data_IF_709846248873
#
_entry.id   IF_709846248873
#
_cell.length_a   1.000
_cell.length_b   1.000
_cell.length_c   1.000
_cell.angle_alpha   90.00
_cell.angle_beta   90.00
_cell.angle_gamma   90.00
#
_symmetry.space_group_name_H-M   'P 1'
#
loop_
_entity.id
_entity.type
_entity.pdbx_description
1 polymer ?
#
# COMPACT_ATOMS: atom_id res chain seq x y z
N UNK A 1 23.68 15.55 15.63
CA UNK A 1 24.06 17.07 14.87
C UNK A 1 22.63 17.57 14.08
N UNK A 2 22.03 18.01 14.67
CA UNK A 2 21.10 19.09 13.98
C UNK A 2 21.73 20.55 14.20
N UNK A 3 21.41 21.05 12.38
CA UNK A 3 21.82 22.50 12.86
C UNK A 3 21.18 23.38 13.10
N UNK A 4 19.60 22.73 13.81
CA UNK A 4 18.30 23.60 14.18
C UNK A 4 18.17 23.65 15.64
N UNK A 5 19.35 23.71 16.60
CA UNK A 5 18.97 23.44 18.14
C UNK A 5 19.05 24.72 18.63
N UNK A 6 19.97 25.83 17.26
CA UNK A 6 20.24 27.33 17.60
C UNK A 6 19.30 28.10 16.64
N UNK A 7 17.73 27.55 16.05
CA UNK A 7 16.74 28.52 15.22
C UNK A 7 15.88 29.17 16.47
N UNK A 8 15.51 30.46 15.82
CA UNK A 8 15.18 31.09 17.14
C UNK A 8 13.33 30.06 16.59
N UNK A 9 12.83 31.00 18.59
CA UNK A 9 11.58 30.17 18.41
C UNK A 9 9.96 30.34 17.13
N UNK A 10 10.74 31.74 16.83
CA UNK A 10 9.43 32.02 16.03
C UNK A 10 9.51 31.07 14.34
N UNK A 11 11.04 31.00 14.23
CA UNK A 11 11.73 30.17 12.71
C UNK A 11 11.05 28.98 13.03
N UNK A 12 11.11 28.28 14.32
CA UNK A 12 10.83 26.76 14.63
C UNK A 12 9.13 26.74 15.10
N UNK A 13 8.33 27.53 15.55
CA UNK A 13 6.84 27.38 15.10
C UNK A 13 6.61 27.66 13.86
N UNK A 14 6.87 28.84 13.06
CA UNK A 14 6.53 28.73 11.47
C UNK A 14 7.04 27.37 10.46
N UNK A 15 8.22 26.62 10.77
CA UNK A 15 8.52 25.52 10.15
C UNK A 15 7.52 24.24 10.96
N UNK A 16 7.11 24.62 11.98
CA UNK A 16 5.92 23.53 12.44
C UNK A 16 4.77 23.80 11.88
N UNK A 17 4.23 24.80 11.88
CA UNK A 17 3.02 25.14 10.76
C UNK A 17 3.16 24.63 9.62
N UNK A 18 4.17 25.36 8.51
CA UNK A 18 4.79 24.92 7.20
C UNK A 18 4.22 23.30 7.01
N UNK A 19 4.85 22.62 8.20
CA UNK A 19 5.11 20.84 7.98
C UNK A 19 3.64 20.60 8.38
N UNK A 20 2.90 21.58 9.18
CA UNK A 20 1.61 20.34 9.37
C UNK A 20 0.59 21.13 8.30
N UNK A 21 1.00 22.18 7.71
CA UNK A 21 0.18 22.61 6.86
C UNK A 21 0.58 21.31 5.49
N UNK A 22 1.49 21.07 5.11
CA UNK A 22 1.48 19.76 4.01
C UNK A 22 1.26 19.05 4.31
N UNK A 23 1.27 18.19 5.50
CA UNK A 23 0.66 17.20 6.32
C UNK A 23 -0.82 16.94 5.94
N UNK A 24 -1.11 18.06 6.39
CA UNK A 24 -2.99 18.04 6.13
C UNK A 24 -3.34 18.35 4.91
N UNK A 25 -2.53 19.21 3.70
CA UNK A 25 -2.84 18.85 2.36
C UNK A 25 -2.48 17.56 1.85
N UNK A 26 -1.73 16.57 1.92
CA UNK A 26 -1.36 15.59 1.61
C UNK A 26 -2.43 14.21 2.19
N UNK A 27 -2.86 14.18 3.45
CA UNK A 27 -4.12 13.55 3.79
C UNK A 27 -5.25 14.22 2.69
N UNK A 28 -5.98 14.84 2.95
CA UNK A 28 -7.17 15.25 1.55
C UNK A 28 -6.41 14.71 0.16
N UNK A 29 -5.24 15.04 -0.49
CA UNK A 29 -5.26 14.46 -1.52
C UNK A 29 -5.01 13.22 -1.67
N UNK A 30 -4.51 12.65 -0.53
CA UNK A 30 -4.73 10.55 -0.25
C UNK A 30 -6.38 10.32 -0.03
N UNK A 31 -7.08 11.20 0.56
CA UNK A 31 -8.62 10.94 0.78
C UNK A 31 -9.29 11.02 -0.80
N UNK A 32 -8.58 12.03 -1.71
CA UNK A 32 -9.61 12.27 -2.64
C UNK A 32 -8.85 11.10 -3.70
N UNK A 33 -7.79 10.67 -3.60
CA UNK A 33 -7.54 9.56 -4.49
C UNK A 33 -8.83 8.33 -3.81
N UNK A 34 -9.09 8.03 -2.74
CA UNK A 34 -9.76 6.80 -2.40
C UNK A 34 -11.34 7.38 -3.36
N UNK A 35 -11.70 8.44 -3.51
CA UNK A 35 -13.11 9.05 -3.86
C UNK A 35 -12.93 8.91 -5.11
N UNK A 36 -11.78 8.98 -6.42
CA UNK A 36 -11.89 8.52 -7.57
C UNK A 36 -11.40 7.15 -8.24
N UNK A 37 -11.02 6.86 -6.98
CA UNK A 37 -11.08 5.12 -7.04
C UNK A 37 -12.15 4.64 -7.48
N UNK A 38 -13.12 4.99 -6.86
CA UNK A 38 -14.32 4.45 -7.07
C UNK A 38 -15.23 5.02 -8.16
N UNK A 39 -15.06 5.97 -8.77
CA UNK A 39 -15.33 6.46 -10.13
C UNK A 39 -14.49 5.30 -10.79
N UNK A 40 -13.19 4.71 -11.23
CA UNK A 40 -12.70 3.90 -11.87
C UNK A 40 -13.68 2.70 -12.16
N UNK A 41 -13.65 2.95 -10.93
CA UNK A 41 -14.98 1.31 -10.68
C UNK A 41 -15.87 1.20 -11.03
N UNK A 42 -16.72 2.11 -11.01
CA UNK A 42 -17.78 2.39 -11.18
C UNK A 42 -17.85 2.20 -13.34
N UNK A 43 -17.13 3.56 -13.34
CA UNK A 43 -17.08 2.85 -15.03
C UNK A 43 -16.46 2.05 -15.74
N UNK A 44 -15.52 1.31 -15.31
CA UNK A 44 -14.89 0.47 -15.98
C UNK A 44 -15.73 -1.02 -15.94
N UNK A 45 -16.93 -0.95 -14.87
CA UNK A 45 -17.58 -1.99 -14.67
C UNK A 45 -18.33 -1.81 -15.29
N UNK A 46 -19.24 -1.09 -15.37
CA UNK A 46 -20.53 -0.50 -16.58
C UNK A 46 -19.79 -0.50 -17.90
N UNK A 47 -18.56 -0.16 -18.63
CA UNK A 47 -17.86 -0.36 -19.54
C UNK A 47 -18.07 -2.06 -20.03
N UNK A 48 -17.70 -2.43 -18.97
CA UNK A 48 -17.53 -4.48 -19.20
C UNK A 48 -19.11 -4.64 -19.66
N UNK A 49 -20.36 -4.11 -18.82
CA UNK A 49 -21.35 -5.05 -19.41
C UNK A 49 -22.49 -3.83 -20.55
N UNK A 50 -21.59 -3.20 -21.36
CA UNK A 50 -21.95 -2.36 -22.60
C UNK A 50 -21.29 -2.57 -24.13
N UNK A 51 -21.66 -2.56 -25.09
CA UNK A 51 -21.34 -3.12 -26.84
C UNK A 51 -20.94 -3.99 -26.56
N UNK A 52 -19.81 -4.37 -27.19
CA UNK A 52 -19.57 -5.64 -27.37
C UNK A 52 -19.23 -6.29 -25.87
N UNK A 53 -19.09 -6.00 -24.59
CA UNK A 53 -19.16 -6.76 -24.00
C UNK A 53 -20.20 -7.54 -23.45
N UNK A 54 -21.34 -7.64 -23.86
CA UNK A 54 -22.47 -7.95 -24.25
C UNK A 54 -22.21 -9.36 -24.91
N UNK A 55 -21.44 -9.33 -25.88
CA UNK A 55 -21.21 -10.00 -27.09
C UNK A 55 -20.14 -10.96 -26.36
N UNK A 56 -19.15 -10.64 -25.83
CA UNK A 56 -18.50 -11.17 -25.10
C UNK A 56 -18.79 -12.22 -23.90
N UNK A 57 -19.17 -11.87 -23.16
CA UNK A 57 -20.41 -12.74 -21.92
C UNK A 57 -21.20 -13.51 -22.17
N UNK A 58 -22.07 -13.04 -23.46
CA UNK A 58 -22.79 -13.85 -24.18
C UNK A 58 -21.65 -14.91 -24.96
N UNK A 59 -20.79 -14.99 -25.40
CA UNK A 59 -19.87 -16.08 -26.04
C UNK A 59 -20.56 -15.80 -27.46
N UNK A 60 -20.98 -14.73 -28.32
CA UNK A 60 -21.27 -15.02 -29.19
C UNK A 60 -20.68 -14.03 -30.28
N UNK A 61 -20.92 -13.58 -31.41
CA UNK A 61 -20.02 -12.75 -32.93
C UNK A 61 -18.21 -13.55 -32.26
N UNK A 62 -17.29 -11.94 -32.07
CA UNK A 62 -16.43 -12.75 -32.03
C UNK A 62 -15.98 -12.70 -30.96
N UNK A 63 -16.55 -13.47 -29.79
CA UNK A 63 -16.92 -13.96 -28.56
C UNK A 63 -16.92 -15.57 -28.72
N UNK A 64 -17.32 -15.76 -29.91
CA UNK A 64 -18.08 -17.23 -30.12
C UNK A 64 -17.05 -18.35 -29.70
N UNK A 65 -17.23 -19.31 -29.07
CA UNK A 65 -16.30 -20.38 -28.69
C UNK A 65 -15.34 -20.34 -27.81
N UNK A 66 -14.81 -18.93 -26.88
CA UNK A 66 -14.29 -18.67 -25.53
C UNK A 66 -14.96 -19.88 -24.45
N UNK A 67 -14.01 -20.21 -23.89
CA UNK A 67 -13.69 -21.27 -22.81
C UNK A 67 -14.19 -20.46 -22.00
N UNK A 68 -15.09 -21.37 -20.54
CA UNK A 68 -15.48 -21.12 -19.52
C UNK A 68 -13.90 -20.46 -18.82
N UNK A 69 -13.25 -20.56 -18.97
CA UNK A 69 -11.92 -20.63 -18.46
C UNK A 69 -12.14 -18.95 -18.75
N UNK A 70 -12.25 -18.64 -19.95
CA UNK A 70 -11.66 -17.08 -20.75
C UNK A 70 -12.99 -16.41 -19.90
N UNK A 71 -13.90 -16.77 -19.85
CA UNK A 71 -15.11 -15.71 -19.90
C UNK A 71 -15.02 -15.36 -18.17
N UNK A 72 -14.20 -16.31 -17.65
CA UNK A 72 -14.15 -15.25 -16.36
C UNK A 72 -12.88 -14.78 -15.99
N UNK A 73 -11.48 -15.74 -16.19
CA UNK A 73 -10.42 -14.75 -16.31
C UNK A 73 -9.81 -14.25 -17.22
N UNK A 74 -10.00 -14.41 -18.39
CA UNK A 74 -9.26 -14.15 -19.53
C UNK A 74 -10.07 -12.19 -19.77
N UNK A 75 -11.33 -12.35 -19.89
CA UNK A 75 -12.38 -11.46 -19.98
C UNK A 75 -12.02 -10.16 -18.67
N UNK A 76 -11.96 -10.68 -17.54
CA UNK A 76 -11.16 -9.60 -16.63
C UNK A 76 -10.24 -9.08 -16.46
N UNK A 77 -9.18 -9.90 -16.83
CA UNK A 77 -7.66 -9.05 -17.33
C UNK A 77 -7.69 -8.29 -18.91
N UNK A 78 -8.77 -8.80 -19.73
CA UNK A 78 -9.02 -8.18 -20.73
C UNK A 78 -9.55 -6.54 -20.24
N UNK A 79 -10.65 -6.83 -19.25
CA UNK A 79 -11.13 -5.28 -18.62
C UNK A 79 -10.23 -4.25 -18.40
N UNK A 80 -9.52 -5.29 -17.13
CA UNK A 80 -8.52 -4.25 -16.63
C UNK A 80 -7.27 -3.71 -17.48
N UNK A 81 -6.98 -4.51 -18.89
CA UNK A 81 -6.23 -4.14 -19.79
C UNK A 81 -6.50 -2.82 -20.60
N UNK A 82 -7.76 -2.98 -21.20
CA UNK A 82 -8.61 -1.80 -21.42
C UNK A 82 -8.48 -0.34 -20.64
N UNK A 83 -9.05 -0.60 -19.25
CA UNK A 83 -8.94 0.98 -18.34
C UNK A 83 -7.46 0.94 -18.38
N UNK A 84 -6.58 0.23 -18.43
CA UNK A 84 -4.95 0.08 -17.94
C UNK A 84 -4.31 1.34 -18.73
N UNK A 85 -5.14 0.88 -19.90
CA UNK A 85 -4.70 1.61 -21.50
C UNK A 85 -4.87 2.81 -21.82
N UNK A 86 -6.14 2.66 -21.35
CA UNK A 86 -7.22 4.55 -21.64
C UNK A 86 -6.37 5.53 -20.40
N UNK A 87 -6.11 4.72 -19.21
CA UNK A 87 -5.33 5.43 -17.83
C UNK A 87 -3.81 6.06 -18.85
N UNK A 88 -3.51 4.77 -19.44
CA UNK A 88 -2.01 5.35 -20.01
C UNK A 88 -2.22 6.07 -21.21
N UNK A 89 -3.08 6.43 -21.92
CA UNK A 89 -3.64 7.10 -22.85
C UNK A 89 -3.49 8.50 -22.18
N UNK A 90 -4.45 8.82 -21.03
CA UNK A 90 -4.79 9.97 -20.87
C UNK A 90 -3.34 10.36 -19.93
N UNK A 91 -2.84 9.32 -18.89
CA UNK A 91 -1.80 10.01 -18.30
C UNK A 91 -0.53 10.33 -19.05
N UNK A 92 0.00 10.23 -20.39
CA UNK A 92 0.88 10.50 -21.18
C UNK A 92 0.23 11.95 -21.49
N UNK A 93 -0.97 11.91 -22.06
CA UNK A 93 -1.34 13.52 -22.35
C UNK A 93 -1.51 14.77 -21.48
N UNK A 94 -1.88 14.01 -20.03
CA UNK A 94 -1.66 15.44 -18.88
C UNK A 94 -0.41 15.00 -18.66
N UNK A 95 1.20 13.71 -19.12
CA UNK A 95 2.38 14.61 -18.96
C UNK A 95 3.08 15.39 -19.74
N UNK A 96 2.73 15.47 -21.05
CA UNK A 96 2.87 16.10 -22.26
C UNK A 96 2.39 17.87 -22.01
N UNK A 97 0.88 17.92 -21.83
CA UNK A 97 0.42 19.27 -21.41
C UNK A 97 1.45 19.87 -20.02
N UNK A 98 1.64 18.89 -19.37
CA UNK A 98 2.76 19.44 -18.08
C UNK A 98 4.36 19.55 -18.24
N UNK A 99 4.72 19.01 -19.32
CA UNK A 99 6.14 19.33 -19.68
C UNK A 99 6.50 18.27 -19.24
N UNK A 100 6.47 16.92 -18.72
CA UNK A 100 6.97 15.47 -18.01
C UNK A 100 7.19 14.71 -19.09
N UNK A 101 7.22 14.61 -20.67
CA UNK A 101 7.25 13.42 -21.00
C UNK A 101 9.10 13.13 -21.50
N UNK A 102 9.63 14.42 -21.71
CA UNK A 102 10.66 14.41 -21.13
C UNK A 102 11.72 13.57 -19.97
N UNK A 103 10.98 13.78 -18.79
CA UNK A 103 11.69 12.98 -17.68
C UNK A 103 11.22 11.62 -17.52
N UNK A 104 9.62 10.87 -18.02
CA UNK A 104 8.98 10.07 -18.48
C UNK A 104 10.10 9.09 -19.23
N UNK A 105 10.85 9.60 -20.20
CA UNK A 105 11.90 9.03 -21.10
C UNK A 105 12.60 8.82 -20.46
N UNK A 106 13.77 9.54 -19.63
CA UNK A 106 14.69 9.16 -19.18
C UNK A 106 14.51 7.86 -17.94
N UNK A 107 13.39 8.39 -16.66
CA UNK A 107 13.13 7.63 -15.72
C UNK A 107 13.64 5.95 -16.40
N UNK A 108 12.63 5.60 -17.34
CA UNK A 108 12.80 4.14 -17.84
C UNK A 108 13.58 3.71 -17.66
N UNK A 109 14.95 4.50 -17.60
CA UNK A 109 16.58 3.30 -17.63
C UNK A 109 16.95 3.42 -16.40
N UNK A 110 16.62 4.64 -15.85
CA UNK A 110 17.00 4.57 -14.58
C UNK A 110 16.90 3.22 -13.01
N UNK A 111 17.19 3.22 -11.68
CA UNK A 111 17.07 1.61 -11.23
C UNK A 111 15.83 2.46 -10.66
N UNK A 112 15.33 3.06 -10.16
CA UNK A 112 14.16 3.52 -9.50
C UNK A 112 13.10 3.54 -10.50
N UNK A 113 13.18 4.00 -11.73
CA UNK A 113 12.14 3.46 -12.92
C UNK A 113 11.97 1.78 -13.18
N UNK A 114 13.32 1.30 -13.23
CA UNK A 114 12.85 0.06 -13.54
C UNK A 114 12.22 -0.89 -12.36
N UNK A 115 12.26 0.03 -10.83
CA UNK A 115 11.58 -0.85 -9.77
C UNK A 115 9.89 -0.53 -9.41
N UNK A 116 10.18 0.82 -10.46
CA UNK A 116 8.38 1.42 -10.53
C UNK A 116 7.57 0.22 -11.08
N UNK A 117 8.51 -0.20 -12.99
CA UNK A 117 8.14 -1.42 -13.64
C UNK A 117 7.95 -2.71 -13.42
N UNK A 118 8.60 -3.27 -12.02
CA UNK A 118 8.61 -4.41 -11.53
C UNK A 118 7.37 -4.06 -10.85
N UNK A 119 7.12 -2.97 -9.77
CA UNK A 119 6.20 -3.19 -9.14
C UNK A 119 5.16 -2.84 -9.66
N UNK A 120 4.61 -1.94 -10.81
CA UNK A 120 3.51 -2.06 -12.28
C UNK A 120 2.89 -3.15 -12.26
N UNK A 121 4.14 -4.43 -12.36
CA UNK A 121 3.47 -6.02 -13.01
C UNK A 121 3.03 -6.28 -11.93
N UNK A 122 3.33 -6.16 -10.62
CA UNK A 122 2.58 -6.63 -9.47
C UNK A 122 0.90 -6.42 -9.34
N UNK A 123 1.12 -4.98 -9.23
CA UNK A 123 -0.20 -4.11 -9.20
C UNK A 123 -0.86 -3.86 -10.35
N UNK A 124 -0.57 -3.98 -10.98
CA UNK A 124 -1.49 -3.69 -12.36
C UNK A 124 -2.18 -5.49 -12.81
N UNK A 125 -1.32 -5.60 -14.10
CA UNK A 125 -1.70 -7.41 -14.54
C UNK A 125 -2.19 -8.00 -13.54
N UNK A 126 -1.71 -8.30 -12.48
CA UNK A 126 -1.74 -9.20 -10.98
C UNK A 126 -3.66 -8.78 -10.29
N UNK A 127 -2.87 -7.70 -9.76
CA UNK A 127 -3.60 -7.37 -8.52
C UNK A 127 -4.93 -6.26 -9.33
N UNK A 128 -5.32 -5.70 -10.88
CA UNK A 128 -5.95 -5.17 -11.40
C UNK A 128 -6.70 -6.35 -11.91
N UNK A 129 -6.30 -7.42 -12.52
CA UNK A 129 -6.94 -8.59 -13.16
C UNK A 129 -7.90 -8.96 -11.67
N UNK A 130 -7.10 -9.48 -10.70
CA UNK A 130 -7.99 -10.02 -9.59
C UNK A 130 -8.99 -9.15 -8.85
N UNK A 131 -8.59 -7.89 -8.95
CA UNK A 131 -9.90 -7.24 -8.90
C UNK A 131 -10.92 -7.12 -9.74
N UNK A 132 -10.55 -7.43 -11.14
CA UNK A 132 -12.01 -7.21 -11.96
C UNK A 132 -12.70 -8.43 -11.79
N UNK A 133 -11.96 -9.95 -11.46
CA UNK A 133 -12.83 -10.80 -11.38
C UNK A 133 -13.48 -10.95 -9.62
N UNK A 134 -12.88 -10.51 -8.83
CA UNK A 134 -13.85 -9.76 -7.77
C UNK A 134 -14.80 -9.71 -8.36
N UNK A 135 -14.85 -7.92 -8.67
CA UNK A 135 -15.86 -7.49 -9.32
C UNK A 135 -17.28 -8.42 -10.21
N UNK A 136 -16.45 -8.82 -10.98
CA UNK A 136 -17.59 -9.91 -12.24
C UNK A 136 -18.39 -10.73 -11.24
N UNK A 137 -17.79 -11.39 -10.37
CA UNK A 137 -18.32 -12.74 -9.79
C UNK A 137 -18.81 -12.43 -8.48
N UNK A 138 -18.75 -11.10 -7.98
CA UNK A 138 -19.73 -10.78 -6.59
C UNK A 138 -19.90 -9.64 -6.26
N UNK A 139 -19.79 -8.63 -7.86
CA UNK A 139 -20.26 -7.14 -7.42
C UNK A 139 -19.33 -6.45 -7.11
N UNK A 140 -19.71 -5.10 -6.47
CA UNK A 140 -18.80 -4.09 -5.99
C UNK A 140 -18.92 -4.00 -4.43
N UNK A 141 -19.58 -5.13 -3.64
CA UNK A 141 -19.20 -5.97 -2.77
C UNK A 141 -17.55 -6.03 -1.77
N UNK A 142 -16.98 -6.61 -2.90
CA UNK A 142 -16.02 -6.91 -2.58
C UNK A 142 -14.67 -6.24 -2.60
N UNK A 143 -15.28 -4.42 -2.99
CA UNK A 143 -14.04 -3.70 -2.84
C UNK A 143 -13.77 -3.01 -2.14
N UNK A 144 -14.41 -3.10 -0.47
CA UNK A 144 -13.87 -3.03 0.71
C UNK A 144 -12.69 -4.45 1.28
N UNK A 145 -13.00 -5.27 0.52
CA UNK A 145 -11.74 -6.59 0.83
C UNK A 145 -10.78 -6.47 0.16
N UNK A 146 -10.97 -5.58 -0.69
CA UNK A 146 -9.87 -5.04 -1.92
C UNK A 146 -8.90 -4.02 -1.13
N UNK A 147 -9.30 -3.53 -0.03
CA UNK A 147 -9.20 -2.27 0.33
C UNK A 147 -8.29 -2.94 1.88
N UNK A 148 -8.11 -3.94 1.80
CA UNK A 148 -7.28 -4.31 2.67
C UNK A 148 -5.76 -4.42 2.56
N UNK A 149 -5.33 -3.96 1.36
CA UNK A 149 -3.94 -3.87 0.72
C UNK A 149 -3.48 -2.91 2.18
N UNK A 150 -3.31 -1.62 2.78
CA UNK A 150 -2.95 -1.61 3.65
C UNK A 150 -2.48 -2.64 5.04
N UNK A 151 -3.63 -3.27 5.38
CA UNK A 151 -3.68 -4.35 6.30
C UNK A 151 -2.83 -5.29 5.67
N UNK A 152 -2.69 -5.56 5.01
CA UNK A 152 -1.87 -6.38 4.14
C UNK A 152 -0.37 -5.92 3.85
N UNK A 153 -0.40 -5.00 3.66
CA UNK A 153 1.25 -4.40 3.49
C UNK A 153 1.62 -4.34 4.66
N UNK A 154 0.98 -3.93 5.73
CA UNK A 154 1.75 -3.79 7.09
C UNK A 154 2.49 -5.28 7.67
N UNK A 155 1.75 -6.46 7.46
CA UNK A 155 1.95 -7.56 8.09
C UNK A 155 3.01 -7.90 7.08
N UNK A 156 3.34 -7.53 5.75
CA UNK A 156 4.67 -8.01 4.69
C UNK A 156 5.33 -7.01 5.46
N UNK A 157 5.51 -5.55 5.78
CA UNK A 157 6.12 -5.13 5.88
C UNK A 157 7.35 -5.43 7.80
N UNK A 158 6.24 -6.30 8.44
CA UNK A 158 6.77 -6.79 9.30
C UNK A 158 8.13 -7.35 9.13
N UNK A 159 7.28 -8.53 7.95
CA UNK A 159 8.23 -9.65 7.93
C UNK A 159 9.43 -8.98 6.72
N UNK A 160 9.31 -8.56 5.80
CA UNK A 160 10.66 -7.92 4.75
C UNK A 160 11.07 -6.71 5.37
N UNK A 161 10.61 -5.64 6.42
CA UNK A 161 11.37 -4.83 7.33
C UNK A 161 11.61 -4.89 8.68
N UNK A 162 11.32 -5.91 9.34
CA UNK A 162 11.01 -6.28 10.54
C UNK A 162 10.75 -4.86 11.44
N UNK A 163 9.01 -4.71 11.11
CA UNK A 163 8.82 -3.62 11.72
C UNK A 163 7.76 -4.17 13.04
N UNK A 164 7.80 -3.50 14.05
CA UNK A 164 6.82 -4.44 14.90
C UNK A 164 5.66 -3.35 14.79
N UNK A 165 4.82 -4.44 14.58
CA UNK A 165 3.44 -4.16 14.76
C UNK A 165 2.97 -3.49 16.35
N UNK A 166 2.58 -2.61 16.04
CA UNK A 166 2.22 -2.05 17.47
C UNK A 166 0.68 -2.45 17.87
N UNK A 167 0.22 -2.36 19.20
CA UNK A 167 -1.27 -2.57 19.54
C UNK A 167 -2.25 -2.17 18.26
N UNK A 168 -1.46 -0.82 18.37
CA UNK A 168 -2.95 0.22 17.21
C UNK A 168 -3.25 -0.31 15.85
N UNK A 169 -1.86 -0.81 15.45
CA UNK A 169 -2.09 -1.10 14.23
C UNK A 169 -2.65 -2.80 14.08
N UNK A 170 -2.28 -3.60 15.36
CA UNK A 170 -3.07 -4.77 15.57
C UNK A 170 -4.75 -4.82 15.73
N UNK A 171 -4.95 -3.88 16.41
CA UNK A 171 -6.16 -3.43 16.37
C UNK A 171 -7.23 -2.87 15.14
N UNK A 172 -6.05 -2.28 14.31
CA UNK A 172 -6.89 -1.59 12.99
C UNK A 172 -7.11 -2.98 12.21
N UNK A 173 -6.04 -3.69 11.90
CA UNK A 173 -5.77 -5.10 11.25
C UNK A 173 -7.54 -6.00 11.49
N UNK A 174 -7.43 -6.26 12.85
CA UNK A 174 -8.30 -6.58 12.94
C UNK A 174 -9.92 -6.05 12.91
N UNK A 175 -9.96 -5.04 12.93
CA UNK A 175 -11.33 -4.29 12.67
C UNK A 175 -11.32 -4.41 11.18
N UNK A 176 -10.68 -4.38 10.36
CA UNK A 176 -10.83 -4.72 9.06
C UNK A 176 -10.92 -6.11 8.24
N UNK A 177 -10.70 -7.13 9.28
CA UNK A 177 -10.50 -8.33 9.00
C UNK A 177 -12.43 -8.31 9.55
N UNK A 178 -12.84 -8.42 10.72
CA UNK A 178 -13.91 -8.44 11.01
C UNK A 178 -15.11 -7.62 9.92
N UNK A 179 -14.70 -6.75 9.74
CA UNK A 179 -15.43 -5.72 9.04
C UNK A 179 -15.87 -6.47 6.85
N UNK A 180 -14.46 -7.04 6.98
CA UNK A 180 -14.35 -8.11 5.78
C UNK A 180 -15.19 -9.35 5.68
N UNK A 181 -15.34 -9.95 6.73
CA UNK A 181 -16.04 -10.65 7.21
C UNK A 181 -18.03 -10.31 7.08
N UNK A 182 -18.59 -9.27 7.96
CA UNK A 182 -19.17 -8.49 7.98
C UNK A 182 -19.78 -8.49 6.52
N UNK A 183 -18.60 -7.90 5.64
CA UNK A 183 -19.50 -7.17 4.39
C UNK A 183 -19.53 -8.50 3.27
N UNK A 184 -18.53 -9.93 3.16
CA UNK A 184 -18.74 -11.14 2.87
C UNK A 184 -19.81 -11.65 3.28
N UNK A 185 -20.20 -11.95 4.51
CA UNK A 185 -21.67 -12.30 5.17
C UNK A 185 -22.99 -11.95 4.62
N UNK A 186 -23.00 -10.68 3.99
CA UNK A 186 -24.02 -10.39 2.97
C UNK A 186 -24.52 -11.04 1.37
N UNK A 187 -23.35 -11.22 0.75
CA UNK A 187 -23.32 -12.26 0.16
C UNK A 187 -23.64 -13.94 0.32
N UNK A 188 -24.31 -14.11 1.71
CA UNK A 188 -24.91 -15.06 1.74
C UNK A 188 -26.72 -15.46 1.60
N UNK A 189 -26.61 -16.49 1.55
CA UNK A 189 -27.99 -16.61 1.44
C UNK A 189 -28.09 -18.07 2.68
N UNK A 190 -29.12 -17.98 3.72
CA UNK A 190 -28.51 -18.91 5.00
C UNK A 190 -27.44 -19.14 5.51
N UNK A 191 -26.61 -20.59 5.46
CA UNK A 191 -25.51 -20.85 6.07
C UNK A 191 -24.82 -21.28 4.93
N UNK A 192 -25.14 -20.49 3.43
CA UNK A 192 -24.34 -21.43 2.41
C UNK A 192 -23.87 -19.90 1.67
N UNK A 193 -22.78 -20.15 1.10
CA UNK A 193 -21.67 -19.32 0.67
C UNK A 193 -22.29 -19.92 -1.54
N UNK A 194 -22.53 -18.89 -1.94
CA UNK A 194 -22.39 -19.09 -3.48
C UNK A 194 -21.10 -19.26 -3.47
N UNK A 195 -20.89 -20.44 -4.89
CA UNK A 195 -19.22 -20.27 -5.45
C UNK A 195 -18.54 -19.11 -6.09
N UNK A 196 -19.14 -18.66 -6.97
CA UNK A 196 -19.02 -17.03 -7.48
C UNK A 196 -18.66 -16.01 -6.55
N UNK A 197 -19.38 -15.97 -5.68
CA UNK A 197 -18.97 -15.10 -4.44
C UNK A 197 -17.97 -15.44 -3.43
N UNK A 198 -17.37 -16.71 -3.21
CA UNK A 198 -16.34 -17.38 -2.68
C UNK A 198 -15.26 -17.07 -3.34
N UNK A 199 -15.40 -17.07 -4.68
CA UNK A 199 -14.23 -17.10 -5.87
C UNK A 199 -14.04 -15.25 -5.75
N UNK A 200 -15.14 -14.45 -5.76
CA UNK A 200 -14.73 -13.21 -5.96
C UNK A 200 -14.30 -12.14 -4.90
N UNK A 201 -14.60 -13.10 -4.02
CA UNK A 201 -14.30 -12.48 -2.60
C UNK A 201 -12.93 -12.41 -2.70
N UNK A 202 -12.35 -14.63 -3.02
CA UNK A 202 -10.90 -14.38 -2.81
C UNK A 202 -10.02 -14.23 -3.64
N UNK A 203 -10.42 -13.29 -5.28
CA UNK A 203 -9.70 -12.74 -6.16
C UNK A 203 -9.43 -11.37 -5.39
N UNK A 204 -10.78 -10.88 -4.74
CA UNK A 204 -10.63 -9.48 -3.58
C UNK A 204 -9.20 -9.37 -3.13
N UNK A 205 -9.01 -10.31 -2.00
CA UNK A 205 -8.26 -10.78 -1.20
C UNK A 205 -6.51 -10.85 -1.94
N UNK A 206 -6.63 -11.35 -3.21
CA UNK A 206 -5.33 -11.81 -4.04
C UNK A 206 -4.82 -9.92 -4.60
N UNK A 207 -5.66 -9.25 -5.23
CA UNK A 207 -6.02 -7.99 -5.04
C UNK A 207 -4.99 -6.86 -4.23
N UNK A 208 -6.17 -7.07 -2.81
CA UNK A 208 -5.17 -6.55 -1.90
C UNK A 208 -3.57 -6.61 -1.44
N UNK A 209 -4.01 -8.64 -1.49
CA UNK A 209 -2.36 -8.62 -1.83
C UNK A 209 -1.19 -7.82 -3.00
N UNK A 210 -1.63 -8.09 -3.87
CA UNK A 210 -0.60 -7.14 -5.30
C UNK A 210 -0.35 -6.09 -4.71
N UNK A 211 -1.93 -5.01 -4.59
CA UNK A 211 -1.84 -3.58 -4.31
C UNK A 211 -0.75 -3.26 -2.49
N UNK A 212 -0.67 -4.53 -1.97
CA UNK A 212 -0.24 -4.05 -0.40
C UNK A 212 1.45 -4.39 -0.88
N UNK A 213 1.24 -5.01 -1.38
CA UNK A 213 3.01 -5.32 -2.17
C UNK A 213 3.32 -4.02 -3.23
N UNK A 214 2.87 -3.41 -4.16
CA UNK A 214 3.11 -2.22 -4.90
C UNK A 214 2.82 -1.37 -4.21
N UNK A 215 2.65 -0.50 -3.45
CA UNK A 215 2.27 0.08 -2.25
C UNK A 215 3.34 0.43 -1.55
N UNK A 216 4.02 -0.47 -1.15
CA UNK A 216 5.25 -0.87 -0.12
C UNK A 216 6.77 -0.08 -1.12
N UNK A 217 6.57 -0.63 -2.16
CA UNK A 217 7.42 0.01 -3.45
C UNK A 217 7.14 1.08 -3.20
N UNK A 218 6.51 1.15 -4.38
CA UNK A 218 5.80 2.81 -5.21
C UNK A 218 5.48 3.92 -3.88
N UNK A 219 5.41 4.26 -3.17
CA UNK A 219 5.86 4.82 -1.65
C UNK A 219 7.34 5.46 -1.75
N UNK A 220 8.79 4.17 -1.82
CA UNK A 220 9.94 4.49 -1.59
C UNK A 220 9.90 5.16 -3.12
N UNK A 221 9.73 4.65 -4.46
CA UNK A 221 9.90 5.14 -5.73
C UNK A 221 10.01 6.71 -5.94
N UNK A 222 8.87 6.91 -5.27
CA UNK A 222 7.91 8.60 -5.29
C UNK A 222 9.07 9.05 -4.41
N UNK A 223 9.96 8.78 -3.73
CA UNK A 223 10.91 9.90 -2.90
C UNK A 223 11.90 10.15 -4.15
N UNK A 224 11.91 9.51 -5.25
CA UNK A 224 13.13 9.55 -6.05
C UNK A 224 12.87 10.05 -7.44
N UNK A 225 11.77 9.58 -8.09
CA UNK A 225 10.84 9.84 -9.24
C UNK A 225 10.01 11.07 -9.02
N UNK A 226 9.66 11.66 -9.71
CA UNK A 226 8.05 12.74 -9.85
C UNK A 226 7.08 11.87 -9.89
N UNK A 227 6.31 12.04 -9.16
CA UNK A 227 4.72 11.03 -9.11
C UNK A 227 3.84 11.03 -10.06
N UNK A 228 3.65 12.30 -11.01
CA UNK A 228 3.34 11.98 -12.36
C UNK A 228 4.53 11.36 -13.05
N UNK A 229 5.35 11.26 -13.28
CA UNK A 229 6.62 10.14 -13.87
C UNK A 229 6.13 9.00 -14.04
N UNK A 230 5.96 8.73 -12.39
CA UNK A 230 5.99 7.32 -11.70
C UNK A 230 4.53 6.78 -12.39
N UNK A 231 3.27 7.50 -12.54
CA UNK A 231 2.04 6.64 -12.80
C UNK A 231 1.92 6.85 -14.33
N UNK A 232 2.36 7.60 -15.41
CA UNK A 232 3.07 7.07 -16.42
C UNK A 232 3.05 6.09 -16.94
N UNK A 233 4.73 5.86 -16.34
CA UNK A 233 5.32 4.64 -16.17
C UNK A 233 4.48 3.13 -15.82
N UNK A 234 3.54 3.44 -14.54
CA UNK A 234 3.26 2.41 -13.78
C UNK A 234 1.49 2.13 -14.59
N UNK A 235 1.13 3.24 -15.46
CA UNK A 235 -0.04 2.61 -16.33
C UNK A 235 0.17 2.49 -17.80
N UNK A 236 1.30 2.97 -18.66
CA UNK A 236 2.39 2.55 -19.40
C UNK A 236 2.12 0.77 -19.33
N UNK A 237 2.67 0.34 -18.29
CA UNK A 237 3.42 -1.26 -17.89
C UNK A 237 2.28 -1.44 -17.86
N UNK A 238 1.41 -1.25 -16.70
CA UNK A 238 0.32 -2.47 -16.34
C UNK A 238 -0.76 -2.48 -17.64
N UNK A 239 -0.82 -1.22 -18.34
CA UNK A 239 -1.60 -1.58 -19.81
C UNK A 239 -0.80 -2.20 -21.11
N UNK A 240 0.20 -2.43 -21.21
CA UNK A 240 0.87 -3.26 -22.04
C UNK A 240 1.30 -4.52 -21.70
N UNK A 241 1.55 -4.69 -20.45
CA UNK A 241 1.73 -6.17 -19.83
C UNK A 241 0.64 -6.64 -20.01
N UNK A 242 -0.68 -6.50 -19.21
CA UNK A 242 -1.85 -7.11 -19.07
C UNK A 242 -2.43 -7.12 -21.04
N UNK A 243 -2.49 -6.28 -21.22
CA UNK A 243 -2.76 -6.38 -22.84
C UNK A 243 -2.19 -7.39 -23.76
N UNK A 244 -1.07 -7.45 -23.79
CA UNK A 244 -0.16 -8.10 -24.40
C UNK A 244 0.27 -9.37 -24.17
N UNK A 245 0.34 -9.69 -22.69
CA UNK A 245 1.18 -10.58 -21.87
C UNK A 245 0.24 -11.44 -21.16
N UNK A 246 -0.44 -10.69 -20.43
CA UNK A 246 -1.51 -11.77 -19.42
C UNK A 246 -2.91 -12.15 -20.04
N UNK A 247 -3.67 -11.51 -21.13
CA UNK A 247 -4.30 -11.49 -22.02
C UNK A 247 -4.20 -13.02 -22.71
N UNK A 248 -3.22 -12.70 -23.03
CA UNK A 248 -2.64 -13.89 -24.25
C UNK A 248 -2.58 -15.21 -23.53
N UNK A 249 -1.60 -15.29 -22.20
CA UNK A 249 -1.06 -16.21 -21.66
C UNK A 249 -2.54 -17.05 -20.88
N UNK A 250 -3.76 -16.46 -19.95
CA UNK A 250 -4.72 -16.48 -19.83
C UNK A 250 -6.07 -17.44 -20.80
N UNK A 251 -6.00 -16.85 -22.16
CA UNK A 251 -6.95 -17.35 -23.78
C UNK A 251 -5.84 -18.11 -23.59
N UNK A 252 -4.57 -18.90 -23.62
CA UNK A 252 -3.99 -20.14 -24.14
C UNK A 252 -4.37 -21.11 -22.88
N UNK A 253 -4.33 -20.35 -21.61
CA UNK A 253 -4.76 -21.25 -20.29
C UNK A 253 -6.26 -21.67 -20.37
N UNK A 254 -7.02 -21.17 -21.08
CA UNK A 254 -8.87 -21.49 -20.96
C UNK A 254 -8.53 -23.06 -22.20
N UNK A 255 -7.75 -22.84 -23.33
CA UNK A 255 -7.82 -23.92 -24.47
C UNK A 255 -8.09 -22.84 -25.37
N UNK A 256 -8.11 -21.40 -25.56
CA UNK A 256 -8.86 -20.59 -26.86
C UNK A 256 -7.96 -20.85 -27.68
N UNK A 257 -7.64 -20.40 -29.22
CA UNK A 257 -7.06 -20.33 -29.84
C UNK A 257 -6.12 -19.24 -30.05
N UNK A 258 -4.58 -19.63 -30.13
CA UNK A 258 -3.69 -18.48 -30.47
C UNK A 258 -4.20 -17.49 -31.37
N UNK A 259 -4.01 -16.16 -30.38
CA UNK A 259 -4.46 -14.80 -31.07
C UNK A 259 -6.29 -14.63 -30.69
N UNK A 260 -6.94 -15.11 -29.87
CA UNK A 260 -7.92 -14.84 -29.19
C UNK A 260 -7.75 -13.38 -28.53
N UNK A 261 -6.94 -13.74 -27.46
CA UNK A 261 -6.48 -12.56 -26.51
C UNK A 261 -6.60 -11.23 -27.30
N UNK A 262 -5.54 -10.96 -28.58
CA UNK A 262 -5.55 -9.98 -29.49
C UNK A 262 -6.66 -9.41 -29.99
N UNK A 263 -7.53 -10.56 -30.83
CA UNK A 263 -8.59 -10.26 -30.87
C UNK A 263 -9.76 -10.19 -30.18
N UNK A 264 -9.94 -10.22 -29.21
CA UNK A 264 -11.16 -9.68 -28.07
C UNK A 264 -10.30 -7.99 -27.41
N UNK A 265 -9.16 -8.09 -27.81
CA UNK A 265 -8.42 -6.63 -27.52
C UNK A 265 -8.80 -5.90 -28.04
N UNK A 266 -8.88 -6.04 -29.94
CA UNK A 266 -8.74 -5.23 -30.88
C UNK A 266 -10.67 -5.01 -30.91
N UNK A 267 -11.70 -5.89 -30.76
CA UNK A 267 -12.92 -5.40 -30.61
C UNK A 267 -13.29 -4.55 -29.17
N UNK A 268 -12.50 -4.89 -27.92
CA UNK A 268 -12.73 -4.09 -27.07
C UNK A 268 -12.38 -2.21 -27.23
N UNK A 269 -10.89 -2.12 -28.34
CA UNK A 269 -10.37 -0.89 -28.05
C UNK A 269 -11.26 -0.24 -29.66
N UNK A 270 -12.16 -0.53 -30.30
CA UNK A 270 -12.81 0.17 -31.18
C UNK A 270 -14.61 -0.05 -31.50
N UNK A 271 -14.73 -0.57 -29.79
CA UNK A 271 -15.99 -0.71 -29.81
C UNK A 271 -16.61 0.74 -28.92
N UNK A 272 -16.91 1.87 -29.86
CA UNK A 272 -17.23 3.36 -29.43
C UNK A 272 -18.36 3.21 -28.00
N UNK A 273 -19.51 2.19 -27.92
CA UNK A 273 -20.56 2.41 -26.91
C UNK A 273 -19.63 2.08 -25.13
N UNK A 274 -18.39 1.02 -25.55
CA UNK A 274 -17.74 0.56 -24.35
C UNK A 274 -16.45 1.67 -23.86
N UNK A 275 -15.87 1.88 -25.03
CA UNK A 275 -14.45 3.02 -24.95
C UNK A 275 -14.55 4.07 -24.41
N UNK A 276 -15.65 4.70 -24.67
CA UNK A 276 -15.44 6.31 -23.49
C UNK A 276 -15.73 5.73 -22.25
N UNK A 277 -16.62 5.14 -21.83
CA UNK A 277 -16.93 4.70 -20.29
C UNK A 277 -15.36 3.64 -19.94
N UNK A 278 -14.82 3.19 -20.61
CA UNK A 278 -13.14 2.42 -20.42
C UNK A 278 -12.17 4.19 -20.22
N UNK A 279 -12.77 4.92 -21.25
CA UNK A 279 -11.89 6.34 -21.10
C UNK A 279 -11.77 7.08 -19.90
N UNK A 280 -13.05 7.14 -19.24
CA UNK A 280 -13.11 8.00 -18.38
C UNK A 280 -12.95 7.12 -17.23
N UNK A 281 -13.40 5.82 -16.91
CA UNK A 281 -12.55 5.10 -16.24
C UNK A 281 -11.08 5.39 -15.64
N UNK A 282 -10.79 5.03 -16.97
CA UNK A 282 -9.08 5.25 -17.15
C UNK A 282 -8.62 6.43 -16.84
N UNK A 283 -9.39 7.86 -17.17
CA UNK A 283 -9.07 8.93 -16.09
C UNK A 283 -8.85 8.89 -14.53
N UNK A 284 -10.07 8.57 -14.18
CA UNK A 284 -10.25 8.19 -12.52
C UNK A 284 -9.12 7.34 -12.27
N UNK A 285 -8.71 6.69 -12.60
CA UNK A 285 -7.86 5.56 -12.39
C UNK A 285 -6.45 6.23 -12.33
N UNK A 286 -6.08 7.32 -13.16
CA UNK A 286 -4.67 7.68 -13.61
C UNK A 286 -4.89 9.11 -12.25
N UNK A 287 -6.29 9.65 -11.85
CA UNK A 287 -5.79 10.51 -10.87
C UNK A 287 -6.21 10.22 -9.63
N UNK A 288 -6.74 8.88 -9.04
CA UNK A 288 -6.14 7.95 -8.38
C UNK A 288 -5.44 7.63 -7.73
N UNK A 289 -4.17 6.74 -8.36
CA UNK A 289 -2.75 6.72 -8.43
C UNK A 289 -2.15 7.82 -7.92
N UNK A 290 -2.24 8.90 -8.87
CA UNK A 290 -1.42 10.04 -8.95
C UNK A 290 -1.44 10.54 -7.50
N UNK A 291 -2.89 10.53 -7.29
CA UNK A 291 -3.06 11.32 -5.55
C UNK A 291 -2.67 10.36 -4.42
N UNK A 292 -3.34 9.26 -4.95
CA UNK A 292 -2.26 8.37 -3.83
C UNK A 292 -0.55 8.20 -3.84
N UNK A 293 0.03 8.61 -4.50
CA UNK A 293 1.67 8.52 -4.85
C UNK A 293 1.68 9.85 -4.15
N UNK A 294 1.40 10.61 -5.04
CA UNK A 294 1.53 12.21 -4.08
C UNK A 294 0.99 12.38 -2.32
N UNK A 295 -0.21 11.31 -1.74
CA UNK A 295 -0.49 11.53 -0.88
C UNK A 295 0.41 11.22 0.10
N UNK A 296 0.73 9.92 -0.16
CA UNK A 296 1.50 9.07 0.10
C UNK A 296 3.50 9.94 0.92
N UNK A 297 3.50 10.62 -0.24
CA UNK A 297 5.00 11.09 0.12
C UNK A 297 4.82 12.52 0.64
N UNK A 298 3.57 12.93 1.00
CA UNK A 298 3.44 14.21 1.48
C UNK A 298 2.78 14.06 3.16
N UNK A 299 2.52 13.11 3.43
CA UNK A 299 2.10 12.20 4.82
C UNK A 299 2.14 11.37 5.44
N UNK A 300 3.19 10.60 4.65
CA UNK A 300 3.95 9.16 4.72
C UNK A 300 3.46 7.98 4.25
N UNK A 301 4.27 6.98 3.94
CA UNK A 301 3.71 6.06 2.56
C UNK A 301 2.33 5.30 3.90
N UNK A 302 2.27 5.04 5.10
CA UNK A 302 1.58 4.52 5.70
C UNK A 302 0.10 5.05 6.31
N UNK A 303 0.24 6.18 6.04
CA UNK A 303 -1.16 7.25 6.38
C UNK A 303 -1.87 7.51 4.94
N UNK A 304 -1.13 7.27 3.75
CA UNK A 304 -1.08 7.90 2.26
C UNK A 304 -1.98 6.89 1.99
N UNK A 305 -1.45 5.70 1.95
CA UNK A 305 -2.12 4.63 1.59
C UNK A 305 -3.42 3.85 2.57
N UNK A 306 -3.36 4.81 4.02
CA UNK A 306 -4.72 4.32 4.77
C UNK A 306 -6.19 5.06 4.55
N UNK A 307 -5.54 6.44 3.99
CA UNK A 307 -6.49 7.31 3.45
C UNK A 307 -6.79 7.37 2.01
N UNK A 308 -6.23 6.65 1.48
CA UNK A 308 -6.17 5.75 -0.22
C UNK A 308 -7.42 4.73 0.39
N UNK A 309 -7.29 3.52 1.06
CA UNK A 309 -7.91 2.76 1.55
C UNK A 309 -10.15 3.17 1.71
N UNK A 310 -10.07 4.37 2.08
CA UNK A 310 -11.31 4.88 1.86
C UNK A 310 -12.15 4.42 0.84
N UNK A 311 -11.24 4.06 -0.49
CA UNK A 311 -11.90 4.05 -1.53
C UNK A 311 -12.94 2.50 -1.13
N UNK A 312 -13.19 1.63 -0.08
CA UNK A 312 -13.44 0.94 0.59
C UNK A 312 -15.52 1.35 0.46
N UNK A 313 -15.20 2.70 1.11
CA UNK A 313 -16.66 3.30 0.73
C UNK A 313 -17.08 3.57 -0.50
N UNK A 314 -16.02 4.43 -1.13
CA UNK A 314 -16.22 4.97 -2.36
C UNK A 314 -16.36 4.16 -3.37
N UNK A 315 -15.90 2.97 -3.98
CA UNK A 315 -16.15 1.96 -4.75
C UNK A 315 -17.65 1.58 -4.85
N UNK A 316 -17.98 0.55 -3.92
CA UNK A 316 -19.69 0.29 -3.65
C UNK A 316 -20.54 1.57 -3.91
N UNK A 317 -20.58 3.25 -3.46
CA UNK A 317 -21.31 4.23 -3.38
C UNK A 317 -21.19 4.90 -5.09
N UNK A 318 -19.84 4.66 -5.74
CA UNK A 318 -20.01 4.81 -6.92
C UNK A 318 -20.95 4.63 -7.90
N UNK A 319 -20.28 2.57 -7.92
CA UNK A 319 -21.15 1.77 -8.45
C UNK A 319 -22.58 2.22 -8.29
N UNK A 320 -23.07 2.27 -7.21
CA UNK A 320 -24.62 2.48 -7.00
C UNK A 320 -25.24 3.52 -7.64
N UNK A 321 -24.22 4.61 -7.91
CA UNK A 321 -25.23 6.20 -7.89
C UNK A 321 -24.39 6.04 -9.74
N UNK A 322 -23.33 6.05 -10.23
CA UNK A 322 -23.47 5.51 -11.75
C UNK A 322 -24.11 4.62 -12.60
N UNK A 323 -23.87 3.03 -11.82
CA UNK A 323 -24.77 2.17 -12.42
C UNK A 323 -26.15 1.83 -12.52
N UNK A 324 -26.23 1.74 -11.03
CA UNK A 324 -27.52 1.61 -10.33
C UNK A 324 -28.64 3.25 -11.03
N UNK A 325 -28.08 3.97 -10.28
CA UNK A 325 -29.04 5.29 -10.60
C UNK A 325 -28.89 6.19 -11.54
N UNK A 326 -27.92 6.15 -12.85
CA UNK A 326 -27.74 6.80 -13.54
C UNK A 326 -28.10 6.18 -15.15
N UNK A 327 -27.67 4.83 -15.18
CA UNK A 327 -27.88 3.58 -15.67
C UNK A 327 -28.80 2.85 -15.67
N UNK A 328 -29.43 3.19 -14.52
CA UNK A 328 -30.98 2.45 -14.16
C UNK A 328 -30.65 0.58 -14.12
N UNK A 329 -29.39 -0.07 -14.17
CA UNK A 329 -29.10 -1.35 -13.38
C UNK A 329 -29.49 -1.39 -12.47
N UNK A 330 -30.37 -2.49 -12.25
CA UNK A 330 -30.61 -3.70 -11.03
C UNK A 330 -29.54 -4.36 -10.57
N UNK A 331 -29.19 -4.71 -8.69
CA UNK A 331 -28.37 -4.94 -8.02
C UNK A 331 -27.08 -4.44 -7.79
N UNK A 332 -27.32 -3.10 -7.78
CA UNK A 332 -26.20 -2.53 -7.31
C UNK A 332 -26.91 -1.44 -5.76
N UNK A 333 -27.88 -1.54 -5.32
CA UNK A 333 -28.40 -1.39 -4.12
C UNK A 333 -27.77 -2.33 -3.07
N UNK A 334 -27.19 -1.65 -2.13
CA UNK A 334 -26.52 -2.41 -1.43
C UNK A 334 -27.15 -2.49 0.23
N UNK A 335 -27.41 -3.63 0.70
CA UNK A 335 -28.08 -3.39 2.19
C UNK A 335 -27.10 -2.89 2.80
N UNK A 336 -27.79 -2.52 4.31
CA UNK A 336 -27.52 -1.62 5.04
C UNK A 336 -26.01 -2.14 5.65
N UNK A 337 -25.80 -3.60 5.34
CA UNK A 337 -25.01 -4.67 6.54
C UNK A 337 -23.79 -4.09 5.88
N UNK A 338 -23.85 -3.99 4.51
CA UNK A 338 -22.62 -3.38 3.33
C UNK A 338 -21.98 -2.60 3.50
N UNK A 339 -23.11 -1.64 4.19
CA UNK A 339 -22.24 -0.03 4.16
C UNK A 339 -22.02 0.16 5.29
N UNK A 340 -22.68 -0.51 6.48
CA UNK A 340 -22.21 -0.50 7.79
C UNK A 340 -20.61 -1.25 8.08
N UNK A 341 -20.44 -2.18 7.33
CA UNK A 341 -19.19 -3.14 6.79
C UNK A 341 -18.03 -1.76 6.38
N UNK A 342 -18.43 -1.58 5.19
CA UNK A 342 -17.85 -0.26 4.26
C UNK A 342 -16.67 0.88 5.27
N UNK A 343 -17.85 1.42 6.30
CA UNK A 343 -17.94 2.38 7.33
C UNK A 343 -16.81 1.73 8.35
N UNK A 344 -17.16 0.88 9.01
CA UNK A 344 -16.20 0.03 9.79
C UNK A 344 -14.61 -0.44 9.07
N UNK A 345 -14.87 -1.21 7.59
CA UNK A 345 -13.55 -1.19 7.30
C UNK A 345 -12.72 0.32 7.28
N UNK A 346 -13.66 1.58 6.73
CA UNK A 346 -12.88 2.58 6.59
C UNK A 346 -12.27 3.22 8.06
N UNK A 347 -13.02 2.73 9.24
CA UNK A 347 -12.37 2.97 10.55
C UNK A 347 -11.27 2.45 11.20
N UNK A 348 -11.42 1.15 10.49
CA UNK A 348 -10.00 0.00 10.84
C UNK A 348 -8.75 0.49 10.01
N UNK A 349 -9.38 1.00 8.70
CA UNK A 349 -7.88 1.41 7.81
C UNK A 349 -7.35 2.71 8.42
N UNK A 350 -8.23 3.72 8.93
CA UNK A 350 -7.64 4.83 9.59
C UNK A 350 -6.83 4.34 10.83
N UNK A 351 -7.32 3.84 11.70
CA UNK A 351 -6.65 3.40 12.37
C UNK A 351 -5.19 2.91 12.73
N UNK A 352 -5.24 1.76 11.76
CA UNK A 352 -4.22 1.33 11.17
C UNK A 352 -3.22 2.48 10.67
N UNK A 353 -3.34 3.18 9.86
CA UNK A 353 -2.70 4.27 9.12
C UNK A 353 -2.01 5.17 10.47
N UNK A 354 -3.00 5.51 11.30
CA UNK A 354 -2.61 6.27 12.19
C UNK A 354 -1.24 6.05 13.13
N UNK A 355 -1.81 4.67 13.42
CA UNK A 355 -0.75 3.52 14.62
C UNK A 355 0.51 3.57 13.88
N UNK A 356 0.60 3.00 12.68
CA UNK A 356 1.50 3.37 11.27
C UNK A 356 2.55 4.21 11.53
N UNK A 357 1.52 5.79 10.91
CA UNK A 357 2.53 6.49 11.21
C UNK A 357 3.17 7.32 12.38
N UNK A 358 2.62 6.93 13.74
CA UNK A 358 3.19 7.31 15.30
C UNK A 358 4.32 6.28 15.30
N UNK A 359 4.25 4.85 14.86
CA UNK A 359 5.39 3.67 14.94
C UNK A 359 6.05 4.39 14.30
N UNK A 360 6.33 4.88 12.60
CA UNK A 360 7.21 4.95 12.13
C UNK A 360 8.00 6.45 12.41
N UNK A 361 7.44 7.37 12.87
CA UNK A 361 8.10 8.48 13.85
C UNK A 361 8.93 8.08 14.79
N UNK A 362 8.47 7.20 15.98
CA UNK A 362 9.12 6.81 17.15
C UNK A 362 10.05 6.23 16.47
N UNK A 363 10.37 5.22 15.47
CA UNK A 363 11.74 4.46 15.03
C UNK A 363 12.94 5.54 14.51
N UNK A 364 11.92 6.95 13.64
CA UNK A 364 12.82 8.15 13.31
C UNK A 364 14.22 8.56 14.45
N UNK A 365 12.70 8.65 15.37
CA UNK A 365 13.68 10.12 16.24
C UNK A 365 14.92 8.09 17.37
N UNK A 366 14.34 6.63 17.41
CA UNK A 366 15.66 6.40 18.19
C UNK A 366 16.72 6.27 17.66
N UNK A 367 17.98 6.57 18.55
CA UNK A 367 19.05 6.10 18.35
C UNK A 367 19.26 4.81 17.63
N UNK A 368 20.90 4.39 17.14
CA UNK A 368 20.91 3.27 16.84
C UNK A 368 21.32 2.14 18.37
N UNK A 369 21.46 1.09 17.97
CA UNK A 369 21.52 0.92 19.68
C UNK A 369 22.58 1.24 20.66
N UNK A 370 23.52 1.38 20.07
CA UNK A 370 24.74 1.28 20.62
C UNK A 370 25.45 3.10 21.26
N UNK A 371 24.68 3.83 20.52
CA UNK A 371 24.59 4.92 20.75
C UNK A 371 23.30 5.03 21.50
N UNK A 372 22.01 4.62 21.94
CA UNK A 372 21.28 4.63 23.13
C UNK A 372 21.83 3.51 24.20
N UNK A 373 22.73 2.90 24.22
CA UNK A 373 23.36 2.39 25.25
C UNK A 373 24.78 3.31 25.73
N UNK A 374 25.15 3.79 25.55
CA UNK A 374 26.33 4.85 25.26
C UNK A 374 25.26 5.76 26.28
N UNK A 375 24.10 6.52 25.62
CA UNK A 375 23.67 7.73 26.02
C UNK A 375 22.62 7.52 27.53
N UNK A 376 22.73 5.98 27.34
CA UNK A 376 22.07 5.68 28.91
C UNK A 376 23.20 5.89 29.86
N UNK A 377 24.37 5.76 29.66
CA UNK A 377 25.48 6.32 30.90
C UNK A 377 25.93 7.79 30.83
N UNK A 378 25.78 8.45 29.95
CA UNK A 378 25.59 10.29 30.45
C UNK A 378 24.77 10.40 31.49
N UNK A 379 23.75 9.84 32.00
CA UNK A 379 22.92 10.12 33.73
C UNK A 379 24.29 9.74 34.91
N UNK A 380 25.57 9.02 34.44
CA UNK A 380 26.60 8.93 35.38
C UNK A 380 26.12 7.73 36.32
N UNK A 381 24.82 7.37 36.55
CA UNK A 381 24.70 6.05 36.95
C UNK A 381 25.31 5.04 36.82
N UNK A 382 25.98 4.54 37.74
CA UNK A 382 26.14 2.64 37.72
C UNK A 382 25.40 1.58 37.61
N UNK A 383 25.50 0.90 36.64
CA UNK A 383 24.73 0.12 35.54
C UNK A 383 25.33 -1.08 34.98
N UNK A 384 25.18 -2.45 35.11
CA UNK A 384 25.16 -3.78 34.32
C UNK A 384 24.46 -3.99 32.71
N UNK A 385 24.78 -4.79 32.72
CA UNK A 385 24.11 -5.03 31.31
C UNK A 385 22.56 -5.40 31.50
N UNK A 386 22.43 -6.12 32.08
CA UNK A 386 20.80 -6.53 33.08
C UNK A 386 19.94 -5.20 33.00
N UNK A 387 20.54 -4.03 33.73
CA UNK A 387 19.56 -2.50 34.16
C UNK A 387 20.15 -1.79 32.89
N UNK A 388 20.37 -2.04 31.38
CA UNK A 388 20.78 -0.98 30.42
C UNK A 388 19.97 -1.92 29.36
N UNK A 389 19.85 -3.44 29.41
CA UNK A 389 18.88 -3.76 28.90
C UNK A 389 17.26 -3.63 29.47
N UNK A 390 17.30 -3.76 30.61
CA UNK A 390 15.48 -3.62 31.37
C UNK A 390 15.54 -2.01 30.60
N UNK A 391 16.07 -0.90 30.93
CA UNK A 391 15.62 0.63 30.43
C UNK A 391 15.51 0.68 28.94
N UNK A 392 16.29 -0.18 28.28
CA UNK A 392 16.03 0.36 26.85
C UNK A 392 14.97 -1.03 26.38
N UNK A 393 14.71 -1.91 26.83
CA UNK A 393 13.76 -2.97 26.72
C UNK A 393 12.44 -3.11 25.72
N UNK A 394 11.86 -1.66 26.40
CA UNK A 394 10.43 -1.18 25.77
C UNK A 394 10.94 -0.87 24.09
N UNK A 395 11.94 -0.35 23.85
CA UNK A 395 12.14 0.06 22.48
C UNK A 395 13.33 -0.69 21.88
N UNK A 396 14.39 -1.38 22.98
CA UNK A 396 15.30 -2.37 21.32
C UNK A 396 14.99 -3.88 21.85
N UNK A 397 13.96 -4.31 22.62
CA UNK A 397 14.23 -5.58 23.36
C UNK A 397 13.93 -6.88 22.28
N UNK A 398 13.27 -6.37 21.05
CA UNK A 398 13.43 -7.44 19.79
C UNK A 398 14.38 -7.62 18.60
N UNK A 399 15.63 -6.72 18.78
CA UNK A 399 16.60 -6.68 18.03
C UNK A 399 17.40 -7.65 18.38
N UNK A 400 17.90 -8.42 17.20
CA UNK A 400 19.07 -9.43 17.37
C UNK A 400 20.05 -9.34 18.47
N UNK A 401 20.75 -7.83 18.06
CA UNK A 401 21.57 -7.28 18.71
C UNK A 401 21.25 -6.89 20.24
N UNK A 402 20.13 -7.19 20.88
CA UNK A 402 19.77 -7.18 22.32
C UNK A 402 19.78 -8.42 22.98
N UNK A 403 20.40 -9.41 22.97
CA UNK A 403 20.86 -10.69 23.53
C UNK A 403 21.97 -10.24 24.11
N UNK A 404 22.20 -11.11 25.14
CA UNK A 404 23.24 -11.02 26.25
C UNK A 404 24.53 -10.67 25.95
N UNK A 405 24.80 -11.57 24.76
CA UNK A 405 26.28 -12.07 24.41
C UNK A 405 26.43 -10.56 23.37
N UNK A 406 25.49 -10.06 22.66
CA UNK A 406 26.06 -9.11 21.70
C UNK A 406 25.78 -7.59 22.68
N UNK A 407 25.24 -7.51 23.84
CA UNK A 407 25.15 -5.99 24.54
C UNK A 407 26.15 -6.22 25.60
N UNK A 408 26.97 -7.55 25.90
CA UNK A 408 28.35 -7.50 26.76
C UNK A 408 29.00 -7.48 25.68
N UNK A 409 29.39 -7.82 24.50
CA UNK A 409 30.48 -7.12 23.35
C UNK A 409 30.24 -5.40 23.25
N UNK A 410 29.12 -5.07 23.22
CA UNK A 410 29.11 -3.23 23.06
C UNK A 410 28.97 -2.85 24.06
N UNK A 411 29.03 -3.39 25.47
CA UNK A 411 29.63 -2.87 26.74
C UNK A 411 31.28 -2.89 26.84
N UNK A 412 31.59 -3.99 26.45
CA UNK A 412 32.88 -4.52 26.63
C UNK A 412 33.89 -3.22 25.49
N UNK A 413 33.31 -2.93 23.85
CA UNK A 413 33.80 -2.59 22.93
C UNK A 413 33.70 -0.68 23.45
N UNK A 414 32.57 -0.56 24.23
CA UNK A 414 32.30 1.50 24.80
C UNK A 414 33.65 0.76 26.22
N UNK A 415 33.60 -0.05 26.71
CA UNK A 415 34.77 0.33 27.87
C UNK A 415 36.23 0.01 27.77
N UNK A 416 36.34 -0.42 26.22
CA UNK A 416 37.63 -0.80 26.20
C UNK A 416 37.79 0.56 25.01
N UNK A 417 37.42 1.43 24.55
CA UNK A 417 36.86 2.78 23.84
C UNK A 417 37.11 4.40 24.98
N UNK A 418 37.08 4.00 26.09
CA UNK A 418 37.23 4.82 27.24
C UNK A 418 36.12 5.67 27.27
N UNK A 419 35.14 4.80 26.89
CA UNK A 419 33.48 5.98 26.97
C UNK A 419 32.73 5.21 27.61
N UNK A 420 33.23 3.98 28.66
CA UNK A 420 32.44 3.95 30.32
C UNK A 420 33.13 3.54 30.66
N UNK A 421 33.50 3.00 31.85
CA UNK A 421 34.73 2.18 32.57
C UNK A 421 33.85 1.34 33.73
N UNK A 422 34.79 -0.02 33.90
CA UNK A 422 34.36 -0.60 34.64
C UNK A 422 34.64 -0.80 36.06
N UNK A 423 33.43 -0.59 37.13
CA UNK A 423 33.29 0.23 38.44
C UNK A 423 33.43 -0.87 39.80
N UNK A 424 32.55 -2.08 39.18
CA UNK A 424 32.33 -3.36 40.18
C UNK A 424 32.24 -4.68 39.66
N UNK A 425 32.54 -5.45 39.63
CA UNK A 425 32.58 -6.93 39.61
C UNK A 425 31.97 -7.51 40.43
N UNK A 426 30.70 -8.66 40.28
CA UNK A 426 30.45 -9.21 41.28
C UNK A 426 29.84 -10.70 40.06
N UNK A 427 29.23 -11.52 41.24
CA UNK A 427 28.93 -13.28 40.92
C UNK A 427 27.29 -13.22 40.82
N UNK A 428 26.74 -13.75 39.57
CA UNK A 428 25.25 -13.88 39.91
C UNK A 428 24.97 -15.17 41.19
N UNK A 429 23.78 -15.19 41.02
CA UNK A 429 23.40 -16.38 41.89
C UNK A 429 23.54 -17.68 41.22
N UNK A 430 23.86 -17.75 39.87
CA UNK A 430 24.14 -18.85 38.96
C UNK A 430 25.72 -18.80 38.22
N UNK A 431 26.66 -17.95 39.49
CA UNK A 431 27.82 -18.23 39.06
C UNK A 431 28.03 -17.47 37.97
N UNK A 432 27.63 -16.92 37.56
CA UNK A 432 28.30 -15.77 36.03
C UNK A 432 28.70 -14.83 36.80
N UNK A 433 29.61 -13.89 35.65
CA UNK A 433 30.40 -12.66 35.84
C UNK A 433 29.24 -11.90 35.44
N UNK A 434 28.94 -10.94 36.35
CA UNK A 434 28.17 -9.30 36.25
C UNK A 434 29.18 -8.37 36.41
N UNK A 435 29.23 -7.91 35.13
CA UNK A 435 30.13 -6.28 35.14
C UNK A 435 29.51 -5.11 35.36
N UNK A 436 29.91 -3.94 35.94
CA UNK A 436 29.11 -2.90 36.51
C UNK A 436 29.90 -1.74 35.56
N UNK A 437 29.00 -0.73 34.39
CA UNK A 437 29.74 0.30 34.32
C UNK A 437 29.58 1.33 34.51
N UNK A 438 30.51 2.66 34.69
CA UNK A 438 29.77 3.95 35.17
C UNK A 438 30.54 5.09 33.92
N UNK A 439 30.09 6.15 33.39
CA UNK A 439 30.87 7.17 32.99
C UNK A 439 31.09 8.27 33.89
N UNK A 440 32.64 8.84 34.09
CA UNK A 440 32.66 9.83 35.16
C UNK A 440 32.53 11.42 34.01
N UNK A 441 32.60 12.19 34.17
CA UNK A 441 32.09 13.76 33.38
C UNK A 441 32.86 13.46 32.18
N UNK A 442 34.09 13.32 32.13
CA UNK A 442 35.11 13.68 30.92
C UNK A 442 34.19 12.59 29.79
N UNK A 443 34.22 11.20 30.51
CA UNK A 443 33.52 10.41 29.27
C UNK A 443 32.13 10.68 28.62
N UNK A 444 31.24 11.59 29.64
CA UNK A 444 29.59 11.62 29.56
C UNK A 444 29.90 12.94 28.79
N UNK A 445 31.07 13.25 28.45
CA UNK A 445 31.07 15.45 27.60
C UNK A 445 31.45 14.27 26.53
N UNK A 446 32.03 13.41 26.37
CA UNK A 446 32.71 12.55 25.14
C UNK A 446 31.89 12.38 24.24
N UNK A 447 30.52 11.22 25.13
CA UNK A 447 29.55 10.71 24.95
C UNK A 447 28.44 11.92 24.24
N UNK A 448 28.26 12.88 24.69
CA UNK A 448 27.39 13.73 24.59
C UNK A 448 27.77 14.55 23.13
N UNK A 449 29.17 14.42 22.38
CA UNK A 449 29.89 15.06 21.63
C UNK A 449 29.06 14.35 20.11
N UNK A 450 29.21 13.05 20.55
CA UNK A 450 29.20 11.99 19.03
C UNK A 450 27.71 11.80 19.34
N UNK A 451 26.41 12.30 20.49
CA UNK A 451 25.08 10.87 20.26
C UNK A 451 23.82 12.51 20.23
N UNK A 452 24.90 13.29 20.47
CA UNK A 452 23.44 14.61 20.44
C UNK A 452 23.07 15.08 19.21
#
# INVERSE_FOLDING_TARGET
>A
MSNLANAPANALAAKEARDKSFRKKGILIALLSGFLYGGYTAFMTHGMESGVWIDFYGATGVAKGLSAFALIYTLSALGAAVNDLCSAVWSLIYAAIIGRLGDFKRSLNTKPGKILIVAAIIGGPFASTCYVIGLQMAGSIIVPIAALNAAIGAIIGRFLYKQKLSAGMILGIVICFCAAVLIGSTGMTGLSFDGKAVLGMAAAFLAALGWGIEGAVGGYACCIVDYEVAIVIRQCTSGIVNAVILVSILSIMGGDEIGTGFRLLGAALTDGPSLWMFFIAGMFASFSFKFWYKGASMCGAALGMGCNGTYAFWGPFWCFIVIGLAFGVDGYAIPWQGWVGALIMVVGIVILAISQDKATKEAQTMLPLNMAILKFFTSGKEACRADVQDALRSQYGTFRAFSDKQMDEALQTACSNGLIAESRLEMDSSGNLVIYYKSDQEMIDTINKYVD
#
